data_IF_540044434500
#
_entry.id   IF_540044434500
#
_cell.length_a   1.000
_cell.length_b   1.000
_cell.length_c   1.000
_cell.angle_alpha   90.00
_cell.angle_beta   90.00
_cell.angle_gamma   90.00
#
_symmetry.space_group_name_H-M   'P 1'
#
loop_
_entity.id
_entity.type
_entity.pdbx_description
1 polymer ?
#
# COMPACT_ATOMS: atom_id res chain seq x y z
N UNK A 1 1.49 10.27 -7.14
CA UNK A 1 1.52 9.86 -5.77
C UNK A 1 2.47 9.27 -5.52
N UNK A 2 2.96 9.66 -4.26
CA UNK A 2 4.13 8.42 -3.39
C UNK A 2 3.86 7.68 -2.74
N UNK A 3 4.54 6.33 -2.77
CA UNK A 3 4.80 5.04 -2.60
C UNK A 3 6.10 4.65 -1.42
N UNK A 4 5.51 3.87 -0.43
CA UNK A 4 6.78 4.25 0.81
C UNK A 4 7.06 2.24 0.77
N UNK A 5 7.53 1.49 0.23
CA UNK A 5 7.49 -0.22 0.11
C UNK A 5 7.90 0.25 1.77
N UNK A 6 7.16 -1.62 2.22
CA UNK A 6 6.61 -2.58 3.41
C UNK A 6 8.68 -2.25 4.08
N UNK A 7 7.78 -2.01 5.25
CA UNK A 7 9.22 -2.05 6.14
C UNK A 7 10.12 -0.18 5.80
N UNK A 8 9.55 0.82 4.75
CA UNK A 8 9.51 1.66 5.03
C UNK A 8 11.55 1.80 4.32
N UNK A 9 11.90 0.49 3.80
CA UNK A 9 13.07 0.80 3.21
C UNK A 9 13.22 1.76 2.22
N UNK A 10 12.40 2.29 1.14
CA UNK A 10 12.38 3.23 0.31
C UNK A 10 11.31 4.30 -0.32
N UNK A 11 11.34 5.15 -0.92
CA UNK A 11 9.75 5.21 -1.30
C UNK A 11 10.12 6.25 -2.49
N UNK A 12 9.04 6.18 -3.39
CA UNK A 12 9.57 6.56 -4.85
C UNK A 12 8.26 7.65 -5.20
N UNK A 13 8.06 8.47 -6.09
CA UNK A 13 6.73 9.06 -6.60
C UNK A 13 6.30 7.86 -7.79
N UNK A 14 5.19 8.51 -8.35
CA UNK A 14 4.28 7.94 -9.28
C UNK A 14 3.83 8.65 -9.78
N UNK A 15 3.19 8.30 -10.84
CA UNK A 15 2.23 8.88 -11.40
C UNK A 15 0.51 9.02 -10.97
N UNK A 16 -0.13 10.07 -11.03
CA UNK A 16 -1.60 10.00 -10.48
C UNK A 16 -2.51 8.78 -11.03
N UNK A 17 -2.28 8.64 -12.25
CA UNK A 17 -2.95 7.82 -13.36
C UNK A 17 -2.66 5.97 -13.07
N UNK A 18 -1.14 6.22 -12.44
CA UNK A 18 -0.46 4.61 -12.33
C UNK A 18 -1.20 4.25 -10.78
N UNK A 19 -1.28 2.84 -10.50
CA UNK A 19 -1.28 1.84 -9.80
C UNK A 19 -0.74 1.21 -9.46
N UNK A 20 -0.23 0.12 -8.53
CA UNK A 20 0.60 -0.40 -8.13
C UNK A 20 0.01 -2.11 -7.96
N UNK A 21 0.41 -2.84 -8.89
CA UNK A 21 -0.20 -4.10 -8.77
C UNK A 21 0.64 -4.87 -8.30
N UNK A 22 0.04 -6.34 -7.84
CA UNK A 22 1.19 -7.82 -7.27
C UNK A 22 1.73 -8.08 -8.25
N UNK A 23 3.06 -8.48 -8.35
CA UNK A 23 4.34 -8.76 -8.87
C UNK A 23 4.71 -10.23 -8.46
N UNK A 24 5.68 -9.85 -7.33
CA UNK A 24 6.64 -11.06 -6.88
C UNK A 24 6.81 -10.51 -4.67
N UNK A 25 6.96 -11.44 -4.36
CA UNK A 25 6.74 -11.48 -3.25
C UNK A 25 8.66 -10.13 -2.95
N UNK A 26 9.24 -9.75 -3.50
CA UNK A 26 10.22 -8.75 -3.04
C UNK A 26 10.11 -7.81 -4.11
N UNK A 27 9.23 -7.24 -5.57
CA UNK A 27 9.01 -6.96 -6.15
C UNK A 27 7.85 -5.42 -6.66
N UNK A 28 8.03 -4.71 -6.62
CA UNK A 28 6.31 -4.10 -6.86
C UNK A 28 6.62 -3.83 -8.43
N UNK A 29 5.20 -3.61 -8.85
CA UNK A 29 4.56 -3.31 -9.85
C UNK A 29 3.95 -2.11 -10.48
N UNK A 30 4.38 -1.35 -11.41
CA UNK A 30 3.32 0.14 -11.40
C UNK A 30 3.20 0.05 -13.19
N UNK A 31 2.03 0.81 -13.20
CA UNK A 31 1.40 0.76 -14.51
C UNK A 31 0.22 1.70 -14.56
N UNK A 32 -0.31 2.47 -15.44
CA UNK A 32 -1.56 3.06 -15.64
C UNK A 32 -2.55 1.62 -16.24
N UNK A 33 -3.46 1.67 -15.29
CA UNK A 33 -4.35 -0.02 -16.23
C UNK A 33 -5.42 0.53 -17.27
N UNK A 34 -5.51 2.16 -17.19
CA UNK A 34 -6.79 2.28 -18.28
C UNK A 34 -5.48 2.40 -19.54
N UNK A 35 -4.65 3.08 -19.72
CA UNK A 35 -3.81 3.41 -20.81
C UNK A 35 -2.22 2.88 -20.79
N UNK A 36 -2.11 1.64 -21.38
CA UNK A 36 -0.25 1.09 -20.88
C UNK A 36 0.67 2.30 -21.78
N UNK A 37 1.29 2.72 -21.54
CA UNK A 37 2.12 3.49 -21.50
C UNK A 37 3.90 2.74 -21.29
N UNK A 38 3.73 1.78 -20.41
CA UNK A 38 4.95 1.45 -20.53
C UNK A 38 4.65 0.61 -18.47
N UNK A 39 5.45 -0.49 -17.90
CA UNK A 39 5.46 -0.86 -16.19
C UNK A 39 6.88 -0.60 -15.88
N UNK A 40 6.83 -0.14 -15.02
CA UNK A 40 7.96 0.53 -13.86
C UNK A 40 7.69 -0.93 -12.95
N UNK A 41 8.62 -1.38 -12.79
CA UNK A 41 9.35 -2.23 -11.21
C UNK A 41 10.13 -1.81 -10.74
N UNK A 42 10.20 -2.25 -9.34
CA UNK A 42 11.39 -1.88 -8.58
C UNK A 42 11.59 -3.17 -7.23
N UNK A 43 12.43 -3.26 -7.49
CA UNK A 43 12.69 -4.52 -6.19
C UNK A 43 13.92 -3.76 -4.80
N UNK A 44 14.42 -4.25 -3.93
CA UNK A 44 15.40 -3.62 -2.79
C UNK A 44 15.75 -4.84 -2.34
N UNK A 45 17.02 -4.74 -2.18
CA UNK A 45 17.85 -5.91 -2.04
C UNK A 45 18.75 -5.24 -0.45
N UNK A 46 18.92 -6.63 0.43
CA UNK A 46 20.18 -5.67 1.65
C UNK A 46 21.34 -6.50 1.67
N UNK A 47 22.46 -6.18 2.20
CA UNK A 47 23.56 -7.07 1.95
C UNK A 47 24.64 -6.09 3.43
N UNK A 48 25.77 -6.96 2.75
CA UNK A 48 26.79 -6.49 4.00
C UNK A 48 27.27 -4.92 3.31
N UNK A 49 28.25 -4.11 4.51
CA UNK A 49 28.97 -3.31 3.94
C UNK A 49 28.99 -2.77 2.54
N UNK A 50 28.88 -1.45 1.56
CA UNK A 50 29.74 -1.65 0.41
C UNK A 50 28.59 -2.58 -0.70
N UNK A 51 27.70 -2.95 -0.32
CA UNK A 51 27.08 -3.95 -1.03
C UNK A 51 26.48 -3.29 -2.32
N UNK A 52 25.76 -2.24 -2.32
CA UNK A 52 25.19 -1.32 -3.16
C UNK A 52 26.60 -1.51 -4.45
N UNK A 53 28.00 -0.79 -3.85
CA UNK A 53 28.88 -0.34 -4.83
C UNK A 53 29.04 -1.66 -5.31
N UNK A 54 29.61 -3.15 -5.17
CA UNK A 54 29.51 -4.04 -5.14
C UNK A 54 29.02 -4.37 -6.69
N UNK A 55 27.71 -4.53 -6.12
CA UNK A 55 26.43 -4.41 -7.25
C UNK A 55 26.82 -4.33 -8.49
N UNK A 56 26.81 -2.27 -8.19
CA UNK A 56 27.05 -1.72 -9.24
C UNK A 56 28.36 -1.92 -10.21
N UNK A 57 29.49 -2.52 -9.29
CA UNK A 57 30.50 -2.69 -9.96
C UNK A 57 30.54 -4.23 -10.32
N UNK A 58 29.77 -5.22 -10.10
CA UNK A 58 29.45 -6.22 -10.90
C UNK A 58 28.37 -6.27 -12.34
N UNK A 59 27.48 -5.37 -11.93
CA UNK A 59 26.61 -5.46 -13.18
C UNK A 59 27.70 -4.64 -14.11
N UNK A 60 28.07 -3.65 -13.91
CA UNK A 60 29.14 -3.19 -14.81
C UNK A 60 30.02 -3.90 -15.75
N UNK A 61 30.44 -5.18 -15.27
CA UNK A 61 31.42 -5.84 -15.56
C UNK A 61 30.35 -7.03 -16.50
N UNK A 62 29.22 -7.33 -15.87
CA UNK A 62 29.04 -8.65 -16.58
C UNK A 62 28.05 -8.20 -17.63
N UNK A 63 27.25 -7.04 -17.36
CA UNK A 63 25.90 -6.65 -18.41
C UNK A 63 26.83 -6.29 -19.44
N UNK A 64 26.37 -6.82 -21.07
CA UNK A 64 26.63 -5.78 -22.03
C UNK A 64 26.29 -4.87 -21.95
N UNK A 65 27.10 -3.67 -22.57
CA UNK A 65 26.62 -2.43 -22.87
C UNK A 65 26.13 -1.56 -21.74
N UNK A 66 26.11 -2.05 -20.43
CA UNK A 66 26.22 -1.49 -19.12
C UNK A 66 26.99 -0.14 -18.84
N UNK A 67 26.28 0.56 -18.08
CA UNK A 67 27.16 2.20 -18.10
C UNK A 67 26.63 3.03 -17.22
N UNK A 68 27.64 3.81 -16.66
CA UNK A 68 27.73 4.80 -15.76
C UNK A 68 26.61 5.82 -16.48
N UNK A 69 25.68 6.14 -15.25
CA UNK A 69 24.53 7.27 -15.80
C UNK A 69 24.15 7.91 -14.03
N UNK A 70 23.41 9.34 -14.25
CA UNK A 70 23.38 9.41 -13.37
C UNK A 70 21.38 10.15 -13.19
N UNK A 71 20.87 10.16 -12.23
CA UNK A 71 19.50 10.10 -12.58
C UNK A 71 19.44 10.94 -11.31
N UNK A 72 19.21 12.32 -11.38
CA UNK A 72 18.88 13.50 -10.36
C UNK A 72 20.14 12.74 -9.07
N UNK A 73 19.64 12.88 -7.76
CA UNK A 73 21.22 12.18 -7.13
C UNK A 73 21.64 10.78 -6.90
N UNK A 74 21.00 10.09 -7.83
CA UNK A 74 21.45 8.87 -7.67
C UNK A 74 22.34 8.27 -9.14
N UNK A 75 23.34 7.91 -8.82
CA UNK A 75 24.37 6.96 -9.61
C UNK A 75 23.86 5.62 -9.75
N UNK A 76 23.46 5.37 -11.19
CA UNK A 76 22.73 4.20 -11.75
C UNK A 76 23.94 3.56 -12.60
N UNK A 77 23.86 2.21 -12.47
CA UNK A 77 24.37 1.70 -13.56
C UNK A 77 22.96 1.28 -14.31
N UNK A 78 23.13 1.61 -16.05
CA UNK A 78 22.23 1.42 -16.65
C UNK A 78 22.77 0.47 -17.69
N UNK A 79 21.46 -0.23 -18.10
CA UNK A 79 21.56 -1.03 -19.04
C UNK A 79 20.19 -0.81 -19.77
N UNK A 80 19.70 -2.20 -20.74
CA UNK A 80 18.70 -2.25 -22.01
C UNK A 80 19.37 -3.50 -22.95
N UNK A 81 17.80 -4.04 -22.52
CA UNK A 81 17.21 -5.33 -23.53
C UNK A 81 16.38 -5.03 -24.41
N UNK A 82 16.02 -5.70 -25.86
CA UNK A 82 14.98 -6.02 -26.22
C UNK A 82 14.39 -7.57 -26.49
N UNK A 83 13.05 -7.44 -26.62
CA UNK A 83 12.59 -8.82 -26.49
C UNK A 83 11.06 -8.33 -27.34
N UNK A 84 10.74 -9.53 -28.11
CA UNK A 84 9.94 -9.21 -28.42
C UNK A 84 8.56 -10.47 -28.52
N UNK A 85 6.99 -10.07 -27.83
CA UNK A 85 5.89 -10.76 -27.25
C UNK A 85 5.33 -10.85 -28.17
N UNK A 86 4.44 -11.59 -28.67
CA UNK A 86 3.00 -11.31 -29.49
C UNK A 86 3.20 -10.41 -30.77
N UNK A 87 4.51 -10.68 -31.39
CA UNK A 87 4.94 -10.18 -32.53
C UNK A 87 4.88 -8.30 -32.20
N UNK A 88 4.51 -7.92 -30.89
CA UNK A 88 5.28 -6.16 -30.61
C UNK A 88 6.55 -6.73 -30.06
N UNK A 89 7.94 -5.66 -30.46
CA UNK A 89 9.09 -5.32 -30.17
C UNK A 89 8.84 -4.31 -28.90
N UNK A 90 9.72 -4.59 -27.94
CA UNK A 90 9.61 -3.70 -26.45
C UNK A 90 11.06 -3.82 -26.08
N UNK A 91 11.28 -2.61 -25.03
CA UNK A 91 12.69 -2.35 -24.67
C UNK A 91 12.46 -2.39 -23.04
N UNK A 92 12.82 -2.83 -22.71
CA UNK A 92 13.20 -2.81 -20.80
C UNK A 92 14.32 -2.53 -20.51
N UNK A 93 14.58 -0.87 -20.34
CA UNK A 93 15.15 0.02 -19.17
C UNK A 93 15.48 -0.61 -18.08
N UNK A 94 16.93 -0.95 -17.45
CA UNK A 94 17.47 -1.46 -16.55
C UNK A 94 18.17 -0.21 -15.23
N UNK A 95 18.09 -0.02 -14.46
CA UNK A 95 18.87 0.96 -13.74
C UNK A 95 19.27 0.53 -11.99
N UNK A 96 20.38 0.09 -12.11
CA UNK A 96 20.47 -0.37 -10.72
C UNK A 96 21.10 0.34 -9.93
N UNK A 97 21.15 0.90 -8.52
CA UNK A 97 21.34 1.94 -7.78
C UNK A 97 21.73 1.59 -6.60
N UNK A 98 21.59 2.45 -5.22
CA UNK A 98 21.61 2.21 -4.16
C UNK A 98 22.72 2.67 -3.39
N UNK A 99 22.48 2.77 -1.70
CA UNK A 99 23.56 3.40 -0.95
C UNK A 99 24.21 2.42 0.02
N UNK A 100 25.02 2.39 0.72
CA UNK A 100 25.14 1.51 1.66
C UNK A 100 25.36 -0.19 1.26
N UNK A 101 24.57 -0.85 2.44
CA UNK A 101 24.24 -2.00 2.39
C UNK A 101 23.10 -2.13 1.72
N UNK A 102 22.13 -1.22 1.53
CA UNK A 102 20.92 -1.36 0.22
C UNK A 102 21.05 -1.03 -1.38
N UNK A 103 20.98 -1.92 -2.15
CA UNK A 103 20.36 -1.93 -3.69
C UNK A 103 19.15 -1.58 -4.32
N UNK A 104 18.93 -0.95 -4.92
CA UNK A 104 17.49 -1.09 -5.64
C UNK A 104 18.21 -1.49 -7.01
N UNK A 105 16.90 -2.35 -7.76
CA UNK A 105 16.92 -2.71 -8.93
C UNK A 105 15.87 -2.31 -9.61
N UNK A 106 15.50 -1.25 -10.57
CA UNK A 106 14.59 -0.67 -10.99
C UNK A 106 14.41 -1.26 -12.52
N UNK A 107 13.33 -1.49 -13.32
CA UNK A 107 13.58 -1.17 -14.53
C UNK A 107 11.94 -0.72 -15.19
N UNK A 108 11.78 -0.78 -16.22
CA UNK A 108 10.91 -0.01 -16.76
C UNK A 108 10.71 -0.21 -18.54
N UNK A 109 9.33 -1.47 -18.88
CA UNK A 109 9.43 -1.98 -20.04
C UNK A 109 8.60 -1.08 -20.93
N UNK A 110 8.42 -0.62 -22.24
CA UNK A 110 7.84 0.17 -23.00
C UNK A 110 7.66 -0.98 -24.47
N UNK A 111 6.93 -0.33 -25.33
CA UNK A 111 7.30 -0.66 -26.76
C UNK A 111 8.06 -0.16 -27.51
N UNK A 112 8.66 -0.83 -27.90
CA UNK A 112 10.67 -0.14 -28.97
C UNK A 112 10.22 1.12 -29.48
N UNK A 113 10.95 1.97 -29.33
CA UNK A 113 10.84 3.15 -29.69
C UNK A 113 10.44 4.29 -28.62
N UNK A 114 9.60 4.13 -27.83
CA UNK A 114 9.45 4.59 -27.08
C UNK A 114 10.53 5.71 -25.58
N UNK A 115 10.32 6.24 -25.25
CA UNK A 115 11.31 6.76 -24.32
C UNK A 115 11.24 6.33 -22.54
N UNK A 116 12.45 6.11 -21.85
CA UNK A 116 12.74 5.76 -20.98
C UNK A 116 11.71 6.82 -19.91
N UNK A 117 11.74 7.93 -20.19
CA UNK A 117 11.31 9.27 -19.29
C UNK A 117 10.68 9.01 -18.57
N UNK A 118 9.70 8.27 -18.69
CA UNK A 118 8.75 8.04 -17.36
C UNK A 118 9.48 7.54 -15.81
N UNK A 119 10.17 6.12 -16.43
CA UNK A 119 11.00 5.17 -15.71
C UNK A 119 12.16 5.87 -15.16
N UNK A 120 12.47 6.77 -15.84
CA UNK A 120 13.74 7.79 -14.75
C UNK A 120 12.98 8.91 -14.59
N UNK A 121 12.28 9.59 -14.40
CA UNK A 121 11.16 10.17 -13.83
C UNK A 121 11.22 9.80 -12.16
N UNK A 122 10.68 8.50 -12.04
CA UNK A 122 10.25 7.69 -11.24
C UNK A 122 11.52 7.34 -10.01
N UNK A 123 12.90 6.98 -11.09
CA UNK A 123 14.18 7.05 -9.79
C UNK A 123 14.86 8.21 -9.72
N UNK A 124 14.43 9.14 -10.07
CA UNK A 124 15.09 10.40 -9.63
C UNK A 124 14.35 10.86 -8.37
N UNK A 125 13.14 10.46 -7.87
CA UNK A 125 12.57 10.70 -6.91
C UNK A 125 12.34 9.83 -5.63
N UNK A 126 13.95 8.29 -5.63
CA UNK A 126 13.75 7.49 -4.82
C UNK A 126 14.32 8.48 -4.02
N UNK A 127 14.04 7.61 -2.52
CA UNK A 127 14.59 7.81 -1.57
C UNK A 127 14.54 6.36 -0.72
N UNK A 128 15.90 6.10 -0.25
CA UNK A 128 16.41 5.36 1.08
C UNK A 128 16.55 5.68 1.99
N UNK A 129 15.66 5.38 3.32
CA UNK A 129 15.84 5.39 4.71
C UNK A 129 17.11 4.91 5.01
N UNK A 130 17.73 6.28 6.01
CA UNK A 130 19.22 5.54 6.60
C UNK A 130 18.97 4.92 7.24
N UNK A 131 20.08 4.10 7.74
CA UNK A 131 19.95 3.18 8.96
C UNK A 131 20.02 4.10 9.94
N UNK A 132 19.07 3.24 11.05
CA UNK A 132 18.20 4.06 12.42
C UNK A 132 17.34 4.95 12.03
N UNK A 133 17.48 5.72 11.18
CA UNK A 133 16.42 6.50 10.96
C UNK A 133 15.01 6.30 11.08
N UNK A 134 14.29 7.08 11.91
CA UNK A 134 12.87 6.81 12.04
C UNK A 134 12.24 7.71 10.92
N UNK A 135 11.04 6.43 9.85
CA UNK A 135 10.32 7.74 9.22
C UNK A 135 9.34 8.38 9.46
N UNK A 136 8.97 9.63 9.02
CA UNK A 136 7.92 10.28 9.47
C UNK A 136 6.38 9.51 9.49
N UNK A 137 5.47 10.31 10.07
CA UNK A 137 4.26 9.87 9.88
C UNK A 137 3.98 10.33 8.22
N UNK A 138 3.11 9.15 7.89
CA UNK A 138 2.58 9.75 6.78
C UNK A 138 1.75 8.87 6.05
N UNK A 139 1.11 9.14 5.43
CA UNK A 139 -0.48 8.59 4.52
C UNK A 139 0.11 8.29 3.19
N UNK A 140 -0.21 7.09 2.53
CA UNK A 140 0.23 7.07 1.31
C UNK A 140 -1.31 6.27 0.54
N UNK A 141 -1.29 6.49 -0.46
CA UNK A 141 -2.58 5.32 -0.95
C UNK A 141 -2.54 3.49 -0.89
N UNK A 142 -3.31 3.57 -0.32
CA UNK A 142 -3.48 2.18 0.34
C UNK A 142 -2.46 0.97 -1.08
N UNK A 143 -1.34 0.36 -0.34
CA UNK A 143 -0.63 -0.56 -1.12
C UNK A 143 -1.37 -1.85 -1.07
N UNK A 144 -1.08 -2.47 -2.19
CA UNK A 144 -1.56 -4.04 -2.71
C UNK A 144 -1.80 -4.93 -1.46
N UNK A 145 -0.58 -4.75 0.01
CA UNK A 145 -0.26 -5.42 0.47
C UNK A 145 -1.17 -5.36 1.90
N UNK A 146 -1.43 -4.17 1.99
CA UNK A 146 -2.88 -3.82 2.87
C UNK A 146 -4.07 -4.07 2.00
N UNK A 147 -3.94 -4.03 0.66
CA UNK A 147 -5.50 -4.62 0.35
C UNK A 147 -5.23 -5.74 0.46
N UNK A 148 -5.04 -6.90 0.56
CA UNK A 148 -4.65 -8.46 0.41
C UNK A 148 -4.92 -8.37 2.07
N UNK A 149 -4.49 -7.80 3.25
CA UNK A 149 -4.70 -8.08 4.24
C UNK A 149 -6.17 -7.53 4.73
N UNK A 150 -6.73 -6.58 3.69
CA UNK A 150 -8.37 -5.96 4.04
C UNK A 150 -9.06 -7.39 3.62
N UNK A 151 -8.60 -8.00 2.59
CA UNK A 151 -9.32 -8.75 1.87
C UNK A 151 -9.42 -9.90 2.87
N UNK A 152 -8.42 -10.29 3.44
CA UNK A 152 -8.57 -11.58 4.04
C UNK A 152 -9.00 -11.51 5.25
N UNK A 153 -9.02 -10.77 6.15
CA UNK A 153 -9.91 -10.06 7.15
C UNK A 153 -11.62 -9.80 7.19
N UNK A 154 -11.44 -9.26 6.15
CA UNK A 154 -13.21 -8.84 4.83
C UNK A 154 -13.48 -10.49 5.33
N UNK A 155 -12.75 -11.42 4.52
CA UNK A 155 -13.71 -12.11 4.36
C UNK A 155 -13.72 -13.51 5.47
N UNK A 156 -13.05 -13.81 6.13
CA UNK A 156 -12.97 -14.21 7.37
C UNK A 156 -14.52 -13.71 8.25
N UNK A 157 -14.38 -12.29 8.26
CA UNK A 157 -15.59 -11.98 9.03
C UNK A 157 -16.94 -11.82 8.95
N UNK A 158 -16.94 -11.74 7.08
CA UNK A 158 -18.03 -12.45 6.48
C UNK A 158 -18.54 -13.83 6.42
N UNK A 159 -17.70 -15.19 6.35
CA UNK A 159 -17.38 -16.34 6.98
C UNK A 159 -18.48 -16.33 7.97
N UNK A 160 -17.54 -15.99 9.03
CA UNK A 160 -18.17 -15.94 10.45
C UNK A 160 -19.60 -15.36 10.58
N UNK A 161 -19.62 -14.02 9.98
CA UNK A 161 -21.47 -13.60 10.33
C UNK A 161 -22.22 -14.50 9.81
N UNK A 162 -21.86 -15.01 8.60
CA UNK A 162 -23.02 -16.17 7.83
C UNK A 162 -23.10 -17.39 8.48
N UNK A 163 -21.87 -17.96 8.91
CA UNK A 163 -21.97 -19.11 9.56
C UNK A 163 -23.13 -18.99 11.16
N UNK A 164 -22.41 -17.78 11.72
CA UNK A 164 -23.45 -17.47 13.32
C UNK A 164 -25.20 -17.20 12.97
N UNK A 165 -24.68 -16.61 12.04
CA UNK A 165 -26.15 -15.56 11.97
C UNK A 165 -27.25 -16.27 10.43
N UNK A 166 -26.74 -17.20 9.58
CA UNK A 166 -27.19 -17.51 8.84
C UNK A 166 -28.28 -16.47 7.61
N UNK A 167 -27.18 -15.10 7.41
CA UNK A 167 -27.54 -14.35 6.83
C UNK A 167 -26.22 -13.29 6.30
N UNK A 168 -26.74 -13.32 4.25
CA UNK A 168 -25.49 -12.76 3.91
C UNK A 168 -25.44 -11.07 4.46
N UNK A 169 -24.24 -11.04 4.90
CA UNK A 169 -23.13 -9.28 4.56
C UNK A 169 -23.33 -8.68 3.49
N UNK A 170 -23.63 -7.38 3.81
CA UNK A 170 -24.08 -6.52 1.75
C UNK A 170 -22.79 -5.81 2.20
N UNK A 171 -22.17 -4.91 3.58
CA UNK A 171 -21.42 -3.77 3.49
C UNK A 171 -22.36 -2.23 3.96
N UNK A 172 -23.05 -3.06 4.25
CA UNK A 172 -24.45 -1.91 4.35
C UNK A 172 -24.53 -1.31 6.15
N UNK A 173 -25.19 -0.13 6.27
CA UNK A 173 -25.12 0.37 7.76
C UNK A 173 -26.25 -0.63 8.81
N UNK A 174 -27.21 -1.79 7.90
CA UNK A 174 -28.25 -2.38 8.55
C UNK A 174 -27.52 -3.71 9.20
N UNK A 175 -26.14 -3.91 8.65
CA UNK A 175 -25.05 -5.15 9.26
C UNK A 175 -24.24 -4.49 10.29
N UNK A 176 -24.58 -3.47 10.48
CA UNK A 176 -23.44 -2.98 12.03
C UNK A 176 -23.92 -3.81 12.77
N UNK A 177 -25.61 -4.35 13.39
CA UNK A 177 -25.97 -4.85 14.34
C UNK A 177 -25.70 -6.70 13.90
N UNK A 178 -25.46 -6.77 13.05
CA UNK A 178 -25.15 -8.36 12.98
C UNK A 178 -24.26 -8.66 13.45
N UNK A 179 -22.51 -7.52 13.09
CA UNK A 179 -21.32 -7.64 13.40
C UNK A 179 -21.62 -7.87 14.78
N UNK A 180 -22.70 -6.47 15.57
CA UNK A 180 -22.05 -6.30 17.02
C UNK A 180 -22.79 -7.45 17.72
N UNK A 181 -24.13 -8.30 17.12
CA UNK A 181 -24.50 -9.38 18.19
C UNK A 181 -23.43 -10.74 17.76
N UNK A 182 -22.58 -10.74 16.38
CA UNK A 182 -21.40 -11.68 17.06
C UNK A 182 -20.24 -11.51 18.07
N UNK A 183 -20.05 -10.09 18.22
CA UNK A 183 -19.27 -9.51 18.56
C UNK A 183 -19.48 -10.12 20.19
N UNK A 184 -20.57 -9.98 20.17
CA UNK A 184 -21.19 -9.86 21.76
C UNK A 184 -21.77 -11.03 22.32
N UNK A 185 -21.72 -11.88 21.41
CA UNK A 185 -21.77 -13.72 21.42
C UNK A 185 -21.42 -14.43 22.82
N UNK A 186 -20.09 -14.06 23.09
CA UNK A 186 -19.30 -14.41 23.93
C UNK A 186 -18.23 -15.94 23.09
N UNK A 187 -18.64 -15.89 22.29
CA UNK A 187 -18.06 -16.99 21.62
C UNK A 187 -16.37 -16.58 20.98
N UNK A 188 -15.73 -15.25 21.09
CA UNK A 188 -14.52 -15.01 20.84
C UNK A 188 -13.95 -14.34 21.95
N UNK A 189 -12.69 -14.97 22.64
CA UNK A 189 -11.87 -14.65 23.32
C UNK A 189 -11.22 -13.58 23.41
N UNK A 190 -10.79 -12.83 24.25
CA UNK A 190 -10.22 -11.24 24.22
C UNK A 190 -9.13 -11.12 23.55
N UNK A 191 -8.26 -12.74 23.73
CA UNK A 191 -6.83 -12.67 23.43
C UNK A 191 -7.14 -13.17 21.69
N UNK A 192 -7.79 -13.07 20.90
CA UNK A 192 -8.39 -13.48 19.44
C UNK A 192 -8.69 -12.35 18.64
N UNK A 193 -6.98 -11.77 18.85
CA UNK A 193 -6.92 -10.01 18.25
C UNK A 193 -7.26 -10.17 16.83
N UNK A 194 -6.64 -11.32 15.64
CA UNK A 194 -6.96 -11.11 14.63
C UNK A 194 -8.76 -11.56 13.81
N UNK A 195 -9.13 -12.35 15.37
CA UNK A 195 -11.09 -11.85 15.09
C UNK A 195 -11.32 -10.49 14.92
N UNK A 196 -11.11 -10.07 16.51
CA UNK A 196 -11.25 -8.57 16.04
C UNK A 196 -11.20 -7.82 15.37
N UNK A 197 -9.91 -7.51 15.31
CA UNK A 197 -9.30 -6.73 14.07
C UNK A 197 -10.05 -6.79 12.34
N UNK A 198 -10.72 -8.34 12.47
CA UNK A 198 -11.28 -8.67 11.13
C UNK A 198 -12.78 -8.15 11.20
N UNK A 199 -13.29 -7.89 12.56
CA UNK A 199 -14.55 -7.57 12.77
C UNK A 199 -14.26 -5.53 12.44
N UNK A 200 -13.34 -5.28 12.83
CA UNK A 200 -13.05 -4.07 12.72
C UNK A 200 -13.09 -3.50 10.76
N UNK A 201 -12.51 -4.44 10.25
CA UNK A 201 -12.38 -4.48 9.27
C UNK A 201 -13.79 -4.43 8.53
N UNK A 202 -14.85 -5.47 8.64
CA UNK A 202 -16.13 -5.57 8.00
C UNK A 202 -16.67 -4.28 8.48
N UNK A 203 -16.50 -3.34 9.63
CA UNK A 203 -17.14 -2.01 10.14
C UNK A 203 -16.63 -1.17 9.11
N UNK A 204 -15.47 -1.20 8.84
CA UNK A 204 -14.55 -0.44 7.75
C UNK A 204 -15.52 -0.40 6.37
N UNK A 205 -15.67 -1.38 5.75
CA UNK A 205 -15.94 -1.77 4.80
C UNK A 205 -17.56 -1.15 4.51
N UNK A 206 -18.21 -1.29 5.51
CA UNK A 206 -19.84 -0.32 5.92
C UNK A 206 -19.51 1.51 5.70
N UNK A 207 -18.11 1.74 6.30
CA UNK A 207 -18.12 2.85 6.40
C UNK A 207 -17.75 3.66 5.19
N UNK A 208 -16.76 2.93 4.22
CA UNK A 208 -16.44 3.10 2.62
C UNK A 208 -17.60 3.06 1.88
N UNK A 209 -18.56 1.85 1.85
CA UNK A 209 -19.99 2.05 1.37
C UNK A 209 -21.45 2.53 1.40
N UNK A 210 -20.80 3.60 2.87
CA UNK A 210 -22.46 4.49 3.34
C UNK A 210 -21.41 5.70 3.03
N UNK A 211 -20.57 6.14 3.26
CA UNK A 211 -20.04 7.49 3.26
C UNK A 211 -19.06 8.13 2.00
N UNK A 212 -19.25 8.51 1.43
CA UNK A 212 -19.23 8.66 -0.43
C UNK A 212 -17.90 9.71 -0.07
N UNK A 213 -16.57 9.08 -0.53
CA UNK A 213 -15.23 10.21 -0.17
C UNK A 213 -14.50 9.71 0.76
N UNK A 214 -15.03 8.81 1.59
CA UNK A 214 -14.48 7.84 2.65
C UNK A 214 -13.55 6.60 1.87
N UNK A 215 -12.06 6.69 1.70
CA UNK A 215 -11.15 5.59 1.06
C UNK A 215 -10.37 5.03 1.91
N UNK A 216 -9.95 3.82 1.49
CA UNK A 216 -8.67 2.99 2.27
C UNK A 216 -7.56 4.04 1.93
N UNK A 217 -6.39 3.91 3.11
CA UNK A 217 -4.85 4.19 3.31
C UNK A 217 -4.28 3.30 4.04
N UNK A 218 -3.05 3.78 3.43
CA UNK A 218 -2.08 3.24 4.18
C UNK A 218 -1.36 4.06 5.14
N UNK A 219 -1.30 3.97 6.28
CA UNK A 219 -0.52 4.89 7.44
C UNK A 219 0.78 3.69 7.75
N UNK A 220 2.40 4.97 7.29
CA UNK A 220 3.07 4.53 8.02
C UNK A 220 3.69 5.66 8.85
N UNK A 221 4.03 5.07 10.07
CA UNK A 221 4.05 5.38 11.34
C UNK A 221 5.72 4.75 12.22
N UNK A 222 7.08 5.01 11.70
CA UNK A 222 8.28 5.13 11.71
C UNK A 222 8.00 3.07 11.86
N UNK A 223 7.60 2.05 12.44
CA UNK A 223 7.66 0.78 12.07
C UNK A 223 6.40 0.57 12.54
N UNK A 224 5.82 0.92 12.71
CA UNK A 224 4.18 0.43 12.33
C UNK A 224 3.84 0.70 10.93
N UNK A 225 3.11 -0.61 10.16
CA UNK A 225 2.00 0.30 8.80
C UNK A 225 0.80 -0.54 9.43
N UNK A 226 -0.11 0.15 8.40
CA UNK A 226 -1.40 -0.12 9.09
C UNK A 226 -2.29 0.12 7.95
N UNK A 227 -3.45 -0.51 7.67
CA UNK A 227 -4.67 0.00 6.72
C UNK A 227 -5.21 1.14 7.87
N UNK A 228 -5.81 2.08 7.15
CA UNK A 228 -6.78 3.04 7.78
C UNK A 228 -7.65 3.36 6.76
N UNK A 229 -8.86 4.30 7.72
CA UNK A 229 -9.42 4.75 6.23
C UNK A 229 -9.51 6.65 6.27
N UNK A 230 -9.08 7.27 5.37
CA UNK A 230 -9.04 8.96 5.26
C UNK A 230 -10.28 9.04 4.08
N UNK A 231 -11.44 10.16 5.14
CA UNK A 231 -12.20 10.93 4.50
C UNK A 231 -12.15 11.96 3.55
N UNK A 232 -12.01 11.93 2.02
CA UNK A 232 -11.51 13.11 1.14
C UNK A 232 -10.54 13.74 1.29
N UNK A 233 -9.70 13.42 1.37
CA UNK A 233 -8.25 13.81 1.47
C UNK A 233 -7.91 14.93 2.87
N UNK A 234 -8.93 14.79 3.77
CA UNK A 234 -8.97 15.39 4.78
C UNK A 234 -8.35 15.22 5.86
N UNK A 235 -7.92 15.93 7.13
CA UNK A 235 -7.71 15.17 8.60
C UNK A 235 -8.59 14.22 8.85
N UNK A 236 -9.57 14.09 8.78
CA UNK A 236 -10.27 12.43 9.27
C UNK A 236 -9.82 11.53 8.70
N UNK A 237 -9.24 10.70 10.32
CA UNK A 237 -8.73 9.30 9.73
C UNK A 237 -9.62 8.56 10.83
N UNK A 238 -9.80 7.01 10.49
CA UNK A 238 -10.36 6.03 11.03
C UNK A 238 -9.30 4.88 10.85
N UNK A 239 -8.90 4.41 11.63
CA UNK A 239 -8.62 3.40 11.91
C UNK A 239 -9.40 1.89 12.77
N UNK A 240 -10.12 1.12 11.74
CA UNK A 240 -11.49 0.64 12.28
C UNK A 240 -11.02 -0.97 12.81
N UNK A 241 -9.75 -1.50 12.34
CA UNK A 241 -8.90 -2.21 13.22
C UNK A 241 -9.22 -1.86 14.74
N UNK A 242 -8.10 -0.79 14.93
CA UNK A 242 -8.45 -0.23 15.95
C UNK A 242 -9.18 0.34 17.00
N UNK A 243 -9.93 0.25 16.40
CA UNK A 243 -11.51 1.02 17.19
C UNK A 243 -12.15 -0.34 17.62
N UNK A 244 -12.26 -1.61 17.23
CA UNK A 244 -12.41 -2.63 17.61
C UNK A 244 -11.34 -3.28 18.98
N UNK A 245 -10.00 -3.57 18.42
CA UNK A 245 -9.50 -4.18 19.15
C UNK A 245 -9.06 -3.44 20.59
N UNK A 246 -8.88 -2.03 20.89
CA UNK A 246 -8.60 -1.56 21.51
C UNK A 246 -9.29 -1.30 23.10
N UNK A 247 -10.51 -1.67 22.27
CA UNK A 247 -11.59 -1.75 23.62
C UNK A 247 -11.52 -3.10 24.06
N UNK A 248 -11.79 -3.99 23.37
CA UNK A 248 -11.57 -5.46 23.47
C UNK A 248 -10.12 -5.63 24.65
N UNK A 249 -9.23 -5.40 24.24
CA UNK A 249 -7.74 -5.12 24.77
C UNK A 249 -8.21 -4.44 25.99
N UNK A 250 -8.40 -3.39 26.22
CA UNK A 250 -8.69 -2.94 27.63
C UNK A 250 -9.95 -3.30 28.27
N UNK A 251 -10.88 -4.55 27.95
CA UNK A 251 -11.36 -4.71 28.63
C UNK A 251 -12.71 -3.84 28.57
N UNK A 252 -13.34 -3.06 27.83
CA UNK A 252 -14.11 -2.31 27.28
C UNK A 252 -15.27 -2.77 26.62
N UNK A 253 -16.16 -2.10 26.65
CA UNK A 253 -17.86 -2.69 25.55
C UNK A 253 -17.16 -1.65 24.47
N UNK A 254 -17.43 -2.30 23.28
CA UNK A 254 -17.06 -1.81 21.83
C UNK A 254 -18.62 -1.76 21.25
N UNK A 255 -19.46 0.08 21.17
CA UNK A 255 -20.71 0.08 20.36
C UNK A 255 -20.58 0.42 18.96
N UNK A 256 -20.36 -0.75 18.00
CA UNK A 256 -20.24 -0.25 16.76
C UNK A 256 -21.07 0.63 15.98
N UNK A 257 -22.14 0.73 16.40
CA UNK A 257 -23.65 1.55 16.58
C UNK A 257 -22.89 2.92 16.64
N UNK A 258 -22.50 3.49 17.86
CA UNK A 258 -22.15 4.45 18.51
C UNK A 258 -21.12 5.33 17.85
N UNK A 259 -20.01 4.20 17.43
CA UNK A 259 -18.76 4.67 16.54
C UNK A 259 -19.21 5.06 15.26
N UNK A 260 -20.17 4.29 14.76
CA UNK A 260 -20.91 4.78 12.97
C UNK A 260 -21.32 6.52 12.72
N UNK A 261 -22.13 6.63 14.07
CA UNK A 261 -22.75 7.99 14.27
C UNK A 261 -21.81 9.05 14.47
N UNK A 262 -20.63 8.33 15.32
CA UNK A 262 -20.13 9.32 15.60
C UNK A 262 -18.76 9.51 14.36
N UNK A 263 -18.57 8.80 13.65
CA UNK A 263 -17.95 9.15 12.19
C UNK A 263 -18.45 9.91 11.57
N UNK A 264 -19.99 9.18 11.22
CA UNK A 264 -21.13 9.77 10.13
C UNK A 264 -21.32 11.68 10.71
N UNK A 265 -21.43 11.68 12.00
CA UNK A 265 -21.54 13.03 11.99
C UNK A 265 -20.33 14.10 12.10
N UNK A 266 -18.59 13.53 12.03
CA UNK A 266 -17.61 14.30 11.88
C UNK A 266 -17.55 14.05 9.72
N UNK A 267 -18.13 13.53 9.63
CA UNK A 267 -18.03 13.82 7.66
C UNK A 267 -18.76 14.57 7.47
N UNK A 268 -20.13 14.98 8.26
CA UNK A 268 -21.03 15.94 7.86
C UNK A 268 -20.36 16.78 8.14
N UNK A 269 -20.08 17.15 9.58
CA UNK A 269 -19.38 18.66 9.66
C UNK A 269 -18.24 19.30 8.44
N UNK A 270 -17.57 18.17 8.49
CA UNK A 270 -16.49 18.70 7.42
C UNK A 270 -17.12 18.66 5.74
N UNK A 271 -18.04 18.04 5.38
CA UNK A 271 -19.12 18.20 4.23
C UNK A 271 -19.83 20.21 4.39
N UNK A 272 -19.95 20.15 5.33
CA UNK A 272 -20.79 21.61 6.13
C UNK A 272 -20.02 22.58 5.81
N UNK A 273 -18.47 22.33 6.28
CA UNK A 273 -17.50 23.77 6.13
C UNK A 273 -17.19 23.69 5.18
N UNK A 274 -16.99 23.08 3.79
CA UNK A 274 -16.14 22.70 2.40
C UNK A 274 -17.90 23.52 1.69
N UNK A 275 -18.96 23.93 2.55
CA UNK A 275 -19.95 24.51 1.32
C UNK A 275 -20.20 25.82 1.57
N UNK A 276 -19.67 26.18 2.50
CA UNK A 276 -19.82 27.63 4.05
C UNK A 276 -18.63 28.56 3.25
#
# INVERSE_FOLDING_TARGET
>A
MKYISPGAWFSLEYPDTWREFEDTEDSFLFYNPDQWTGNFRISAYRGGTGFADACRAEELRQVPGARRISLGDWECVASKENFQENNVWYTTWFWLTGAAETVIDCSFTTVKGESPRQGEEMVRTLRLRAQGERWPREVIPVRVLEINAINEAYDWAVSTLKKQLTKDFTSVEADIDSIQRVMDSGKFHSSQRQAWESFGIAFGAILVNEMDGMDWVTVVDGAKEYPALRFAGSALMVDPAAIVWDKVREGKSCSLRAEYERIRAQVEDILNADEA
#
